data_IF_177983736099
#
_entry.id   IF_177983736099
#
_cell.length_a   1.000
_cell.length_b   1.000
_cell.length_c   1.000
_cell.angle_alpha   90.00
_cell.angle_beta   90.00
_cell.angle_gamma   90.00
#
_symmetry.space_group_name_H-M   'P 1'
#
loop_
_entity.id
_entity.type
_entity.pdbx_description
1 polymer ?
#
# COMPACT_ATOMS: atom_id res chain seq x y z
N UNK A 1 -29.35 -1.46 -16.74
CA UNK A 1 -30.53 -0.32 -15.76
C UNK A 1 -30.25 1.13 -16.67
N UNK A 2 -28.96 1.35 -16.09
CA UNK A 2 -28.69 3.21 -17.11
C UNK A 2 -29.29 3.07 -18.41
N UNK A 3 -28.86 2.24 -19.32
CA UNK A 3 -29.58 2.49 -20.56
C UNK A 3 -31.22 2.20 -20.59
N UNK A 4 -31.84 1.68 -19.79
CA UNK A 4 -33.13 1.43 -19.49
C UNK A 4 -34.08 2.89 -18.42
N UNK A 5 -33.06 3.71 -18.17
CA UNK A 5 -33.68 4.31 -17.50
C UNK A 5 -34.25 4.26 -16.21
N UNK A 6 -33.63 2.72 -15.74
CA UNK A 6 -34.09 2.27 -13.96
C UNK A 6 -32.54 3.07 -13.15
N UNK A 7 -33.14 3.44 -12.34
CA UNK A 7 -32.18 3.88 -10.89
C UNK A 7 -31.56 2.70 -10.46
N UNK A 8 -30.49 2.94 -9.59
CA UNK A 8 -29.55 1.96 -8.81
C UNK A 8 -30.26 2.36 -7.75
N UNK A 9 -30.77 3.29 -7.20
CA UNK A 9 -32.25 2.93 -5.79
C UNK A 9 -32.45 1.73 -5.76
N UNK A 10 -33.34 1.44 -6.29
CA UNK A 10 -34.03 -0.04 -6.63
C UNK A 10 -33.32 -1.47 -6.96
N UNK A 11 -32.38 -1.35 -6.65
CA UNK A 11 -31.32 -2.81 -6.39
C UNK A 11 -30.26 -2.70 -4.89
N UNK A 12 -30.19 -4.19 -4.61
CA UNK A 12 -29.00 -4.08 -4.00
C UNK A 12 -28.33 -5.76 -4.36
N UNK A 13 -27.04 -5.41 -4.46
CA UNK A 13 -26.38 -6.39 -4.87
C UNK A 13 -25.53 -7.58 -3.67
N UNK A 14 -25.88 -8.83 -4.47
CA UNK A 14 -24.43 -9.86 -3.30
C UNK A 14 -24.07 -10.70 -4.34
N UNK A 15 -23.15 -10.47 -3.85
CA UNK A 15 -21.45 -11.12 -4.14
C UNK A 15 -21.06 -11.79 -3.26
N UNK A 16 -20.96 -13.40 -3.35
CA UNK A 16 -20.52 -14.61 -2.58
C UNK A 16 -19.01 -14.91 -2.96
N UNK A 17 -18.59 -15.92 -3.41
CA UNK A 17 -17.38 -16.29 -4.02
C UNK A 17 -16.66 -15.68 -4.80
N UNK A 18 -17.52 -14.56 -5.78
CA UNK A 18 -16.95 -13.93 -6.54
C UNK A 18 -15.76 -13.02 -5.44
N UNK A 19 -16.79 -12.29 -4.88
CA UNK A 19 -16.00 -11.25 -3.66
C UNK A 19 -14.97 -11.82 -3.01
N UNK A 20 -15.34 -13.54 -2.51
CA UNK A 20 -14.33 -13.44 -0.99
C UNK A 20 -13.51 -14.72 -2.01
N UNK A 21 -13.63 -15.42 -2.63
CA UNK A 21 -12.84 -16.70 -3.14
C UNK A 21 -12.84 -16.48 -4.08
N UNK A 22 -12.77 -15.97 -5.05
CA UNK A 22 -12.17 -15.32 -6.90
C UNK A 22 -11.25 -14.61 -6.94
N UNK A 23 -10.65 -14.52 -5.99
CA UNK A 23 -8.62 -13.85 -5.47
C UNK A 23 -7.65 -14.31 -5.63
N UNK A 24 -7.00 -13.77 -6.34
CA UNK A 24 -5.61 -14.55 -6.31
C UNK A 24 -4.16 -13.48 -5.99
N UNK A 25 -3.00 -14.48 -5.06
CA UNK A 25 -2.02 -13.42 -4.64
C UNK A 25 -1.53 -12.58 -6.07
N UNK A 26 -1.81 -12.87 -6.73
CA UNK A 26 -1.28 -12.05 -8.46
C UNK A 26 -2.09 -11.54 -8.96
N UNK A 27 -3.19 -11.02 -8.12
CA UNK A 27 -4.35 -9.97 -8.76
C UNK A 27 -4.00 -8.72 -8.57
N UNK A 28 -2.89 -8.49 -7.51
CA UNK A 28 -2.01 -7.44 -6.89
C UNK A 28 -1.02 -7.50 -6.77
N UNK A 29 -0.33 -8.56 -7.75
CA UNK A 29 1.22 -9.13 -7.18
C UNK A 29 1.93 -8.93 -5.99
N UNK A 30 0.79 -9.09 -4.74
CA UNK A 30 1.42 -9.51 -3.69
C UNK A 30 2.52 -10.29 -3.77
N UNK A 31 3.55 -9.17 -2.98
CA UNK A 31 5.30 -9.87 -2.87
C UNK A 31 6.25 -9.36 -1.58
N UNK A 32 6.84 -10.67 -1.12
CA UNK A 32 7.79 -9.84 0.05
C UNK A 32 9.28 -10.34 -0.51
N UNK A 33 10.04 -9.38 -0.39
CA UNK A 33 11.53 -9.45 -1.24
C UNK A 33 12.71 -8.59 -0.25
N UNK A 34 13.46 -9.34 -0.09
CA UNK A 34 14.74 -8.76 0.59
C UNK A 34 15.43 -7.80 0.07
N UNK A 35 15.39 -6.85 0.41
CA UNK A 35 16.20 -5.48 -0.40
C UNK A 35 17.41 -4.76 0.16
N UNK A 36 17.30 -4.93 1.47
CA UNK A 36 18.94 -4.78 1.99
C UNK A 36 19.34 -5.59 2.40
N UNK A 37 20.89 -5.82 3.10
CA UNK A 37 21.13 -6.65 4.40
C UNK A 37 22.70 -6.04 4.86
N UNK A 38 23.53 -6.48 5.60
CA UNK A 38 24.52 -6.21 5.90
C UNK A 38 25.40 -7.43 6.32
N UNK A 39 26.35 -7.02 5.68
CA UNK A 39 27.70 -8.09 5.30
C UNK A 39 29.23 -7.54 5.72
N UNK A 40 29.69 -8.17 6.86
CA UNK A 40 31.07 -7.92 7.35
C UNK A 40 30.58 -6.28 8.04
N UNK A 41 29.39 -5.81 8.68
CA UNK A 41 29.55 -4.11 8.74
C UNK A 41 29.20 -3.97 7.96
N UNK A 42 28.90 -4.05 7.00
CA UNK A 42 28.79 -3.18 5.42
C UNK A 42 26.90 -3.59 4.86
N UNK A 43 26.38 -2.10 4.70
CA UNK A 43 25.01 -2.41 4.69
C UNK A 43 24.75 -2.48 3.07
N UNK A 44 24.49 -3.54 2.10
CA UNK A 44 24.23 -3.86 0.76
C UNK A 44 22.73 -3.64 0.46
N UNK A 45 22.80 -2.99 -0.96
CA UNK A 45 21.47 -2.66 -1.40
C UNK A 45 21.34 -3.90 -2.23
N UNK A 46 20.32 -4.67 -2.13
CA UNK A 46 19.89 -6.05 -3.18
C UNK A 46 18.63 -5.92 -3.36
N UNK A 47 18.71 -6.46 -4.66
CA UNK A 47 17.35 -6.57 -5.69
C UNK A 47 17.61 -8.12 -6.36
N UNK A 48 16.58 -7.84 -6.84
CA UNK A 48 16.09 -9.23 -8.04
C UNK A 48 16.24 -8.12 -9.47
N UNK A 49 16.50 -8.82 -10.88
CA UNK A 49 16.26 -7.76 -11.74
C UNK A 49 15.98 -9.28 -13.08
N UNK A 50 14.94 -9.94 -13.36
CA UNK A 50 15.03 -10.87 -14.31
C UNK A 50 15.04 -10.44 -15.42
N UNK A 51 15.56 -10.70 -16.56
CA UNK A 51 15.96 -10.29 -18.00
C UNK A 51 15.14 -10.49 -18.81
N UNK A 52 14.41 -11.94 -18.73
CA UNK A 52 13.05 -11.80 -19.19
C UNK A 52 11.36 -11.22 -18.26
N UNK A 53 11.65 -10.83 -17.47
CA UNK A 53 10.43 -10.10 -16.96
C UNK A 53 10.93 -8.90 -16.00
N UNK A 54 11.01 -7.36 -16.68
CA UNK A 54 10.84 -6.54 -16.12
C UNK A 54 10.45 -5.72 -14.98
N UNK A 55 8.95 -6.60 -14.78
CA UNK A 55 7.92 -6.31 -14.17
C UNK A 55 8.24 -7.13 -12.58
N UNK A 56 8.99 -8.44 -12.59
CA UNK A 56 9.30 -8.75 -11.74
C UNK A 56 10.61 -7.60 -10.74
N UNK A 57 11.29 -6.80 -11.30
CA UNK A 57 12.24 -5.83 -10.52
C UNK A 57 12.06 -5.66 -9.43
N UNK A 58 12.61 -5.54 -8.35
CA UNK A 58 12.20 -5.19 -7.17
C UNK A 58 12.57 -4.02 -6.39
N UNK A 59 12.44 -3.45 -5.72
CA UNK A 59 13.37 -2.43 -5.13
C UNK A 59 14.47 -2.43 -4.45
N UNK A 60 15.37 -1.72 -3.96
CA UNK A 60 16.90 -1.51 -3.34
C UNK A 60 16.91 -1.07 -2.11
N UNK A 61 17.45 -1.55 -1.26
CA UNK A 61 18.06 -0.63 -0.07
C UNK A 61 16.92 -0.60 1.33
N UNK A 62 17.47 0.73 1.97
CA UNK A 62 16.15 0.50 2.88
C UNK A 62 15.27 1.48 2.18
N UNK A 63 13.64 1.29 2.80
CA UNK A 63 13.15 1.55 2.20
C UNK A 63 12.08 2.93 3.08
N UNK A 64 11.11 3.78 2.82
CA UNK A 64 10.18 4.61 3.03
C UNK A 64 8.99 4.86 2.34
N UNK A 65 8.29 5.43 2.55
CA UNK A 65 6.91 5.67 2.22
C UNK A 65 6.63 7.34 2.29
N UNK A 66 6.68 8.14 1.65
CA UNK A 66 6.20 9.52 1.49
C UNK A 66 5.26 10.02 1.27
N UNK A 67 4.65 11.23 1.50
CA UNK A 67 3.97 11.97 0.56
C UNK A 67 4.65 12.63 -0.57
N UNK A 68 4.34 13.00 -1.68
CA UNK A 68 4.47 14.24 -2.38
C UNK A 68 4.31 15.42 -2.26
N UNK A 69 4.66 16.29 -2.49
CA UNK A 69 4.19 17.86 -2.35
C UNK A 69 2.28 17.80 -3.12
N UNK A 70 2.55 17.32 -4.35
CA UNK A 70 0.92 17.22 -4.77
C UNK A 70 0.08 16.14 -4.54
N UNK A 71 0.32 15.48 -3.39
CA UNK A 71 -0.25 14.68 -2.38
C UNK A 71 -0.53 12.89 -2.62
N UNK A 72 0.54 12.94 -3.89
CA UNK A 72 0.73 11.52 -4.28
C UNK A 72 1.42 10.41 -3.34
N UNK A 73 1.53 9.06 -3.64
CA UNK A 73 3.03 8.46 -2.48
C UNK A 73 3.77 8.32 -3.23
N UNK A 74 5.08 7.77 -2.53
CA UNK A 74 6.35 7.91 -3.41
C UNK A 74 7.26 6.73 -2.31
N UNK A 75 7.68 5.75 -2.88
CA UNK A 75 8.48 4.77 -1.96
C UNK A 75 9.80 5.28 -2.20
N UNK A 76 10.85 6.14 -1.50
CA UNK A 76 12.15 5.96 -1.25
C UNK A 76 12.87 5.08 -1.29
N UNK A 77 14.01 4.88 -2.14
CA UNK A 77 14.81 3.54 -2.03
C UNK A 77 16.20 3.77 -1.42
N UNK A 78 17.62 2.91 -1.11
CA UNK A 78 18.30 3.22 -0.64
C UNK A 78 18.83 4.05 -0.01
N UNK A 79 17.82 4.27 1.35
CA UNK A 79 17.66 4.98 2.87
C UNK A 79 17.78 6.51 2.07
N UNK A 80 17.12 6.91 0.68
CA UNK A 80 16.97 8.51 0.92
C UNK A 80 15.79 9.40 1.70
N UNK A 81 14.83 8.01 2.48
CA UNK A 81 14.40 9.16 3.29
C UNK A 81 15.04 9.76 4.23
N UNK A 82 15.93 8.93 4.91
CA UNK A 82 16.72 9.68 5.58
C UNK A 82 17.00 11.05 5.37
N UNK A 83 17.44 11.64 4.07
CA UNK A 83 17.51 13.33 3.59
C UNK A 83 16.45 14.01 3.93
N UNK A 84 14.80 13.85 4.41
CA UNK A 84 14.35 13.98 5.01
C UNK A 84 13.19 15.26 3.89
N UNK A 85 13.74 14.84 2.85
CA UNK A 85 13.28 15.91 1.47
C UNK A 85 11.71 15.74 1.41
N UNK A 86 10.88 14.91 1.92
CA UNK A 86 9.54 14.37 1.73
C UNK A 86 8.57 14.41 2.50
N UNK A 87 9.34 14.97 3.84
CA UNK A 87 8.87 15.01 5.05
C UNK A 87 8.47 13.59 5.78
N UNK A 88 8.05 13.11 6.65
CA UNK A 88 7.85 11.76 7.45
C UNK A 88 7.46 10.48 6.91
N UNK A 89 8.05 9.64 7.28
CA UNK A 89 7.70 8.54 6.68
C UNK A 89 6.96 8.07 7.63
N UNK A 90 5.74 7.55 6.36
CA UNK A 90 4.42 6.83 6.42
C UNK A 90 4.36 5.56 7.02
N UNK A 91 5.76 5.03 7.27
CA UNK A 91 5.93 3.43 7.95
C UNK A 91 6.12 4.03 9.22
N UNK A 92 4.68 2.78 10.30
CA UNK A 92 5.11 3.01 11.72
C UNK A 92 5.73 1.45 12.03
N UNK A 93 6.40 1.58 13.00
CA UNK A 93 6.32 0.38 13.81
C UNK A 93 5.37 -0.40 14.66
N UNK A 94 4.75 -1.26 13.67
CA UNK A 94 3.79 -1.88 14.43
C UNK A 94 4.05 -3.51 15.21
N UNK A 95 4.95 -3.89 14.86
CA UNK A 95 5.52 -5.07 16.25
C UNK A 95 6.88 -4.90 15.62
N UNK A 96 7.69 -4.93 17.53
CA UNK A 96 8.92 -5.07 17.93
C UNK A 96 8.90 -6.47 18.94
N UNK A 97 10.11 -7.06 19.23
CA UNK A 97 10.52 -8.26 19.65
C UNK A 97 9.78 -8.64 20.16
N UNK A 98 8.63 -9.03 19.28
CA UNK A 98 7.48 -10.15 20.38
C UNK A 98 6.45 -9.46 20.83
N UNK A 99 6.15 -7.86 20.50
CA UNK A 99 5.11 -7.19 20.94
C UNK A 99 4.43 -6.05 19.94
N UNK A 100 3.22 -5.88 19.91
CA UNK A 100 2.21 -5.33 19.06
C UNK A 100 2.97 -3.65 19.61
N UNK A 101 2.94 -2.93 18.78
CA UNK A 101 3.28 -1.60 19.29
C UNK A 101 2.75 -0.98 19.24
N UNK A 102 2.10 -1.21 18.28
CA UNK A 102 0.52 0.20 17.60
C UNK A 102 -0.35 -0.70 17.11
N UNK A 103 -1.37 -0.33 17.29
CA UNK A 103 -2.85 -1.23 16.91
C UNK A 103 -3.90 0.16 16.18
N UNK A 104 -4.83 -0.74 15.35
CA UNK A 104 -6.00 0.36 14.58
C UNK A 104 -7.21 -0.29 14.97
N UNK A 105 -7.77 0.25 15.57
CA UNK A 105 -9.55 0.32 15.49
C UNK A 105 -10.17 -0.16 14.28
N UNK A 106 -11.17 -0.59 14.01
CA UNK A 106 -11.81 -1.05 12.87
C UNK A 106 -12.39 0.26 12.24
N UNK A 107 -12.94 0.89 12.96
CA UNK A 107 -13.51 2.48 12.64
C UNK A 107 -12.64 3.33 11.86
N UNK A 108 -11.28 3.34 12.23
CA UNK A 108 -9.82 4.11 12.21
C UNK A 108 -9.98 3.13 10.79
N UNK A 109 -9.56 2.05 10.45
CA UNK A 109 -9.43 1.71 8.84
C UNK A 109 -10.81 1.76 8.11
N UNK A 110 -11.87 1.86 8.72
CA UNK A 110 -12.80 2.21 7.95
C UNK A 110 -12.82 3.99 7.52
N UNK A 111 -12.47 4.49 8.05
CA UNK A 111 -12.16 6.34 8.15
C UNK A 111 -11.20 6.25 6.71
N UNK A 112 -10.08 5.17 6.79
CA UNK A 112 -8.84 5.41 6.03
C UNK A 112 -9.15 4.86 4.80
N UNK A 113 -9.86 4.36 4.38
CA UNK A 113 -10.46 3.68 3.21
C UNK A 113 -11.97 4.17 2.42
N UNK A 114 -12.26 5.20 2.73
CA UNK A 114 -12.99 6.26 2.38
C UNK A 114 -12.90 6.39 1.07
N UNK A 115 -14.05 6.39 0.37
CA UNK A 115 -13.75 7.17 -1.16
C UNK A 115 -13.90 8.91 -0.97
N UNK A 116 -13.34 9.69 -2.23
CA UNK A 116 -12.88 10.32 -2.23
C UNK A 116 -14.42 11.43 -2.20
N UNK A 117 -15.70 11.00 -2.97
CA UNK A 117 -16.58 11.54 -3.45
C UNK A 117 -17.49 11.25 -1.85
N UNK A 118 -16.80 10.35 -0.88
CA UNK A 118 -18.11 10.17 0.28
C UNK A 118 -17.14 11.22 1.40
N UNK A 119 -15.90 12.00 1.20
CA UNK A 119 -15.24 13.05 1.80
C UNK A 119 -15.79 14.33 1.16
N UNK A 120 -16.09 14.65 -0.40
CA UNK A 120 -16.47 16.02 -0.70
C UNK A 120 -17.69 16.21 -0.34
N UNK A 121 -18.78 15.18 -0.02
CA UNK A 121 -20.05 15.07 0.25
C UNK A 121 -20.31 15.23 1.78
N UNK A 122 -19.66 15.32 2.72
CA UNK A 122 -19.75 15.89 4.11
C UNK A 122 -19.94 17.29 4.10
N UNK A 123 -20.86 17.78 4.58
CA UNK A 123 -21.06 19.00 4.85
C UNK A 123 -19.94 20.10 6.04
N UNK A 124 -19.37 21.15 5.83
CA UNK A 124 -18.52 21.69 6.60
C UNK A 124 -19.64 21.94 8.04
#
# INVERSE_FOLDING_TARGET
>A
MKQKKWSIENVSFGSGGALLQKLTRDLLNCSFKCSYVITNGLGINVFKDPVADPNKRSKKGRLSLHRTPAGNFVTLEEGKGDLEEYGHDLLHTVFKNGKVTKSYSFDEVRKNAKLNIELEATPH
#
